data_IF_484535504849
#
_entry.id   IF_484535504849
#
_cell.length_a   1.000
_cell.length_b   1.000
_cell.length_c   1.000
_cell.angle_alpha   90.00
_cell.angle_beta   90.00
_cell.angle_gamma   90.00
#
_symmetry.space_group_name_H-M   'P 1'
#
loop_
_entity.id
_entity.type
_entity.pdbx_description
1 polymer ?
#
# COMPACT_ATOMS: atom_id res chain seq x y z
N UNK A 1 -2.96 -13.85 5.17
CA UNK A 1 -1.90 -12.99 5.82
C UNK A 1 -2.48 -11.88 6.22
N UNK A 2 -1.82 -11.32 7.60
CA UNK A 2 -2.16 -10.32 8.23
C UNK A 2 -1.45 -9.08 7.90
N UNK A 3 -2.10 -8.08 7.57
CA UNK A 3 -1.50 -6.70 7.56
C UNK A 3 -2.25 -5.54 8.30
N UNK A 4 -1.06 -4.47 8.44
CA UNK A 4 -1.84 -3.19 9.71
C UNK A 4 -2.81 -2.29 8.58
N UNK A 5 -3.84 -2.23 9.44
CA UNK A 5 -5.05 -0.78 8.50
C UNK A 5 -4.23 -0.15 9.53
N UNK A 6 -3.76 1.37 9.24
CA UNK A 6 -3.30 2.26 9.97
C UNK A 6 -3.77 3.90 9.70
N UNK A 7 -4.31 4.63 10.17
CA UNK A 7 -5.11 5.91 9.43
C UNK A 7 -4.33 6.76 10.88
N UNK A 8 -3.14 7.31 11.04
CA UNK A 8 -2.32 8.00 12.07
C UNK A 8 -1.62 9.32 11.85
N UNK A 9 -1.44 10.01 12.79
CA UNK A 9 -0.41 11.49 12.47
C UNK A 9 -0.06 11.60 13.73
N UNK A 10 1.32 12.18 14.39
CA UNK A 10 1.89 12.70 15.29
C UNK A 10 0.71 13.99 15.27
N UNK A 11 0.98 14.37 16.97
CA UNK A 11 0.09 15.29 17.54
C UNK A 11 -0.01 17.21 16.40
N UNK A 12 1.49 16.99 16.35
CA UNK A 12 1.89 18.17 15.11
C UNK A 12 1.47 17.87 14.15
N UNK A 13 1.14 17.19 13.50
CA UNK A 13 0.47 16.97 12.16
C UNK A 13 2.20 16.76 11.32
N UNK A 14 3.14 16.55 11.89
CA UNK A 14 4.39 16.39 11.16
C UNK A 14 4.89 14.99 11.04
N UNK A 15 4.55 14.00 11.30
CA UNK A 15 4.30 12.54 10.73
C UNK A 15 3.38 11.78 10.54
N UNK A 16 2.65 11.63 9.28
CA UNK A 16 1.28 10.27 9.24
C UNK A 16 1.91 9.58 8.53
N UNK A 17 1.05 8.31 8.77
CA UNK A 17 1.49 7.07 8.07
C UNK A 17 -0.74 6.55 8.10
N UNK A 18 -0.57 6.23 6.81
CA UNK A 18 -1.74 6.01 6.03
C UNK A 18 -1.40 4.48 5.17
N UNK A 19 -2.49 3.77 5.36
CA UNK A 19 -2.10 2.28 4.82
C UNK A 19 -3.50 2.08 4.31
N UNK A 20 -3.81 1.58 2.87
CA UNK A 20 -5.39 1.31 2.25
C UNK A 20 -5.14 -0.29 1.86
N UNK A 21 -6.26 -0.93 1.60
CA UNK A 21 -6.23 -1.83 1.00
C UNK A 21 -7.44 -1.97 0.33
N UNK A 22 -7.13 -3.24 -1.22
CA UNK A 22 -7.72 -2.92 -2.07
C UNK A 22 -7.97 -3.98 -2.50
N UNK A 23 -9.32 -4.45 -3.06
CA UNK A 23 -9.51 -5.50 -4.07
C UNK A 23 -9.38 -5.06 -5.05
N UNK A 24 -9.35 -6.45 -6.23
CA UNK A 24 -8.98 -6.43 -7.30
C UNK A 24 -10.19 -7.52 -8.15
N UNK A 25 -11.33 -7.31 -8.86
CA UNK A 25 -12.08 -8.26 -9.24
C UNK A 25 -11.50 -8.58 -10.73
N UNK A 26 -12.34 -9.77 -10.96
CA UNK A 26 -12.10 -10.05 -12.62
C UNK A 26 -12.12 -9.56 -13.64
N UNK A 27 -12.82 -8.70 -13.44
CA UNK A 27 -12.99 -7.34 -14.43
C UNK A 27 -11.78 -6.54 -14.68
N UNK A 28 -10.85 -6.23 -13.46
CA UNK A 28 -9.91 -5.41 -13.06
C UNK A 28 -10.10 -4.25 -12.43
N UNK A 29 -11.56 -4.05 -11.65
CA UNK A 29 -11.96 -2.79 -11.23
C UNK A 29 -11.54 -2.70 -9.61
N UNK A 30 -10.88 -1.91 -9.44
CA UNK A 30 -10.45 -2.09 -8.25
C UNK A 30 -10.68 -0.78 -7.23
N UNK A 31 -10.93 -1.64 -6.05
CA UNK A 31 -12.44 -1.00 -5.51
C UNK A 31 -11.34 -0.91 -3.87
N UNK A 32 -11.31 -0.06 -3.38
CA UNK A 32 -10.99 0.18 -1.78
C UNK A 32 -12.15 -0.67 -0.63
N UNK A 33 -10.79 -1.88 0.32
CA UNK A 33 -12.22 -2.54 0.98
C UNK A 33 -11.29 -2.03 2.50
N UNK A 34 -12.77 -1.91 3.44
CA UNK A 34 -12.60 -2.60 4.53
C UNK A 34 -13.07 -3.66 5.15
N UNK A 35 -11.73 -4.93 6.41
CA UNK A 35 -12.15 -5.73 6.58
C UNK A 35 -11.99 -5.52 7.74
N UNK A 36 -13.21 -6.30 8.96
CA UNK A 36 -12.95 -6.34 10.40
C UNK A 36 -11.35 -6.95 10.62
N UNK A 37 -11.06 -6.70 11.86
CA UNK A 37 -9.84 -6.93 12.35
C UNK A 37 -9.60 -6.38 13.74
N UNK A 38 -8.56 -6.89 14.52
CA UNK A 38 -8.60 -6.16 15.92
C UNK A 38 -8.07 -5.21 16.16
N UNK A 39 -8.38 -3.96 16.77
CA UNK A 39 -8.50 -2.95 16.89
C UNK A 39 -7.04 -2.63 17.64
N UNK A 40 -5.75 -1.86 17.74
CA UNK A 40 -4.56 -1.89 17.85
C UNK A 40 -4.47 -0.68 18.76
N UNK A 41 -3.25 -0.37 19.01
CA UNK A 41 -2.56 1.05 19.50
C UNK A 41 -1.99 1.66 18.17
N UNK A 42 -2.05 2.89 17.12
CA UNK A 42 -1.59 3.11 15.90
C UNK A 42 -0.42 3.69 16.48
N UNK A 43 0.25 3.49 15.73
CA UNK A 43 2.08 4.22 15.68
C UNK A 43 2.46 5.44 16.18
N UNK A 44 1.16 6.86 15.58
CA UNK A 44 1.38 7.92 16.47
C UNK A 44 -0.34 7.86 16.89
N UNK A 45 -0.02 9.29 17.89
CA UNK A 45 -0.84 9.46 19.19
C UNK A 45 -2.40 9.47 18.64
N UNK A 46 -2.83 10.27 17.26
CA UNK A 46 -3.56 10.87 16.75
C UNK A 46 -4.37 9.99 15.42
N UNK A 47 -5.19 9.14 15.95
CA UNK A 47 -5.93 7.98 14.35
C UNK A 47 -6.07 6.99 14.98
N UNK A 48 -6.37 5.95 14.33
CA UNK A 48 -6.62 4.94 14.40
C UNK A 48 -5.83 3.14 13.58
N UNK A 49 -5.72 2.37 14.09
CA UNK A 49 -5.27 1.43 13.23
C UNK A 49 -6.27 -0.03 13.97
N UNK A 50 -6.05 -1.05 13.36
CA UNK A 50 -6.22 -2.61 12.73
C UNK A 50 -5.55 -3.79 12.61
N UNK A 51 -5.65 -4.31 13.38
CA UNK A 51 -4.72 -5.69 12.17
C UNK A 51 -5.87 -6.54 11.56
N UNK A 52 -6.01 -6.81 10.18
CA UNK A 52 -6.96 -7.59 9.90
C UNK A 52 -6.14 -8.50 8.98
N UNK A 53 -7.40 -9.35 8.88
CA UNK A 53 -6.65 -11.07 7.90
C UNK A 53 -7.38 -10.58 6.33
N UNK A 54 -5.96 -10.81 5.30
CA UNK A 54 -6.42 -10.59 4.12
C UNK A 54 -7.15 -12.34 3.97
N UNK A 55 -8.12 -12.25 3.04
CA UNK A 55 -8.71 -13.55 2.55
C UNK A 55 -7.67 -14.47 1.69
N UNK A 56 -7.35 -15.74 1.69
CA UNK A 56 -6.93 -16.31 0.73
C UNK A 56 -6.93 -16.40 -0.29
N UNK A 57 -8.26 -15.87 -1.05
CA UNK A 57 -8.37 -15.85 -2.42
C UNK A 57 -8.85 -14.93 -3.13
N UNK A 58 -8.28 -14.44 -4.14
CA UNK A 58 -8.64 -13.13 -4.83
C UNK A 58 -7.31 -12.43 -5.35
N UNK A 59 -7.02 -11.50 -5.61
CA UNK A 59 -6.05 -10.20 -5.66
C UNK A 59 -6.41 -9.21 -4.90
N UNK A 60 -5.48 -9.15 -4.24
CA UNK A 60 -5.51 -7.94 -3.13
C UNK A 60 -4.26 -6.73 -3.38
N UNK A 61 -4.33 -5.50 -2.90
CA UNK A 61 -3.01 -4.45 -3.02
C UNK A 61 -3.26 -3.80 -1.79
N UNK A 62 -2.26 -4.04 -0.99
CA UNK A 62 -1.60 -3.23 0.24
C UNK A 62 -0.87 -1.95 -0.08
N UNK A 63 -1.37 -0.95 0.26
CA UNK A 63 -1.05 0.45 -0.18
C UNK A 63 -0.71 1.12 1.37
N UNK A 64 0.97 0.88 1.68
CA UNK A 64 1.24 1.81 2.94
C UNK A 64 2.23 2.82 2.20
N UNK A 65 2.45 4.13 3.42
CA UNK A 65 2.31 5.37 2.63
C UNK A 65 2.68 6.09 4.20
N UNK A 66 4.21 6.49 4.37
CA UNK A 66 4.30 7.54 5.69
C UNK A 66 5.13 8.56 4.91
N UNK A 67 5.01 9.73 5.70
CA UNK A 67 5.22 10.81 5.60
C UNK A 67 5.72 11.62 6.90
N UNK A 68 7.10 11.73 6.35
CA UNK A 68 8.23 12.25 7.14
C UNK A 68 8.20 13.86 8.00
N UNK A 69 8.97 14.14 8.91
CA UNK A 69 8.85 16.19 8.96
C UNK A 69 8.99 16.81 8.03
N UNK A 70 9.58 16.27 7.42
CA UNK A 70 10.40 17.08 5.57
C UNK A 70 9.33 17.24 4.87
N UNK A 71 7.94 16.30 5.03
CA UNK A 71 6.79 16.36 4.09
C UNK A 71 7.11 15.22 3.40
N UNK A 72 8.35 14.45 3.09
CA UNK A 72 8.45 13.29 2.29
C UNK A 72 7.88 12.10 2.65
N UNK A 73 7.14 11.66 1.30
CA UNK A 73 6.36 10.68 1.83
C UNK A 73 7.34 9.31 0.85
N UNK A 74 7.43 8.44 1.88
CA UNK A 74 8.14 7.10 1.33
C UNK A 74 6.74 6.15 1.11
N UNK A 75 6.73 4.83 0.75
CA UNK A 75 5.85 3.88 0.46
C UNK A 75 6.07 2.33 0.12
N UNK A 76 5.60 2.15 0.68
CA UNK A 76 5.38 0.15 -0.05
C UNK A 76 4.57 -0.02 -0.37
N UNK A 77 4.23 -1.11 -1.06
CA UNK A 77 3.32 -1.47 -2.28
C UNK A 77 3.39 -3.11 -2.08
N UNK A 78 2.55 -3.34 -2.34
CA UNK A 78 2.27 -5.22 -2.43
C UNK A 78 1.28 -5.48 -2.59
N UNK A 79 1.40 -6.38 -3.53
CA UNK A 79 0.10 -7.02 -4.15
C UNK A 79 0.35 -8.72 -4.17
N UNK A 80 -0.74 -9.15 -3.31
CA UNK A 80 -1.45 -10.41 -3.03
C UNK A 80 -2.04 -11.25 -3.57
N UNK A 81 -1.73 -12.32 -4.14
CA UNK A 81 -2.44 -12.63 -5.08
C UNK A 81 -2.92 -14.55 -4.87
N UNK A 82 -3.91 -14.97 -4.25
CA UNK A 82 -4.54 -15.82 -3.63
C UNK A 82 -3.10 -16.33 -2.15
N UNK A 83 -3.34 -15.07 -1.56
CA UNK A 83 -2.35 -15.48 -0.15
C UNK A 83 -0.76 -15.36 -0.39
N UNK A 84 -0.49 -15.16 -1.80
CA UNK A 84 0.89 -15.51 -2.10
C UNK A 84 1.55 -13.36 -2.53
N UNK A 85 2.86 -13.41 -2.39
CA UNK A 85 2.99 -12.15 -2.05
C UNK A 85 3.09 -12.16 -3.90
N UNK A 86 3.35 -11.31 -4.85
CA UNK A 86 3.26 -11.63 -6.16
C UNK A 86 4.11 -10.55 -7.07
N UNK A 87 3.87 -9.35 -5.90
CA UNK A 87 5.06 -8.22 -6.54
C UNK A 87 4.97 -7.40 -5.22
N UNK A 88 6.45 -6.56 -5.27
CA UNK A 88 6.54 -5.76 -4.27
C UNK A 88 7.34 -4.55 -4.73
N UNK A 89 6.25 -3.47 -4.72
CA UNK A 89 6.79 -1.88 -5.00
C UNK A 89 7.88 -1.01 -3.61
N UNK A 90 8.51 -0.54 -4.04
CA UNK A 90 8.90 0.86 -3.44
C UNK A 90 8.59 2.31 -3.67
N UNK A 91 7.64 3.09 -2.98
CA UNK A 91 7.49 4.04 -3.01
C UNK A 91 8.78 5.66 -3.06
N UNK A 92 9.57 5.83 -3.44
CA UNK A 92 10.43 7.04 -3.19
C UNK A 92 10.74 8.31 -4.19
N UNK A 93 10.76 9.28 -3.57
CA UNK A 93 11.26 10.39 -4.63
C UNK A 93 10.21 10.69 -5.75
N UNK A 94 9.27 9.97 -5.35
CA UNK A 94 8.08 10.31 -6.34
C UNK A 94 7.93 8.88 -7.70
N UNK A 95 8.84 8.02 -7.72
CA UNK A 95 9.43 6.89 -7.55
C UNK A 95 8.73 5.68 -7.50
N UNK A 96 8.50 5.16 -8.39
CA UNK A 96 8.25 3.89 -8.03
C UNK A 96 9.34 2.32 -8.81
N UNK A 97 9.57 1.96 -7.97
CA UNK A 97 10.65 0.49 -7.68
C UNK A 97 9.95 -0.39 -7.58
N UNK A 98 10.11 -1.35 -8.66
CA UNK A 98 10.28 -3.34 -8.32
C UNK A 98 10.70 -3.27 -7.26
N UNK A 99 10.98 -4.16 -6.60
CA UNK A 99 11.94 -4.52 -5.45
C UNK A 99 12.02 -6.72 -5.37
N UNK A 100 10.51 -7.20 -5.57
CA UNK A 100 10.25 -8.14 -5.88
C UNK A 100 9.15 -8.67 -6.89
N UNK A 101 9.25 -9.76 -7.41
CA UNK A 101 8.02 -9.96 -7.95
C UNK A 101 7.96 -10.12 -9.30
N UNK A 102 6.80 -10.23 -9.93
CA UNK A 102 6.41 -9.75 -11.61
C UNK A 102 5.96 -8.96 -11.66
N UNK A 103 6.40 -8.47 -13.05
CA UNK A 103 6.02 -7.02 -13.82
C UNK A 103 4.90 -6.80 -14.10
N UNK A 104 4.51 -8.13 -14.82
CA UNK A 104 2.54 -7.78 -14.66
C UNK A 104 1.76 -7.40 -14.09
N UNK A 105 1.73 -7.29 -12.87
CA UNK A 105 1.22 -6.68 -11.68
C UNK A 105 1.18 -5.11 -11.23
N UNK A 106 2.21 -4.36 -12.17
CA UNK A 106 2.53 -3.16 -12.16
C UNK A 106 1.57 -2.41 -12.58
N UNK A 107 0.60 -3.22 -13.53
CA UNK A 107 -0.54 -2.51 -14.49
C UNK A 107 -1.77 -1.80 -12.98
N UNK A 108 -1.73 -3.02 -12.12
CA UNK A 108 -2.45 -2.89 -11.30
C UNK A 108 -2.13 -1.23 -10.24
N UNK A 109 -1.15 -1.41 -10.00
CA UNK A 109 -0.32 -0.01 -9.35
C UNK A 109 0.03 0.89 -9.57
N UNK A 110 0.23 1.34 -11.09
CA UNK A 110 -0.25 2.35 -11.79
C UNK A 110 -1.55 2.76 -11.81
N UNK A 111 -2.37 1.52 -11.86
CA UNK A 111 -3.90 2.68 -12.04
C UNK A 111 -4.85 2.69 -10.62
N UNK A 112 -4.03 2.30 -9.13
CA UNK A 112 -4.58 2.32 -8.39
C UNK A 112 -3.52 4.06 -7.55
N UNK A 113 -2.09 4.24 -8.29
CA UNK A 113 -1.80 5.38 -8.20
C UNK A 113 -2.29 6.41 -8.28
N UNK A 114 -2.87 6.40 -9.74
CA UNK A 114 -3.86 7.23 -10.55
C UNK A 114 -5.43 7.56 -9.98
N UNK A 115 -5.91 6.41 -9.15
CA UNK A 115 -7.38 6.44 -8.87
C UNK A 115 -7.14 7.43 -7.40
N UNK A 116 -5.73 7.24 -6.55
CA UNK A 116 -5.31 8.05 -5.27
C UNK A 116 -4.98 9.36 -5.70
N UNK A 117 -4.51 9.89 -6.79
CA UNK A 117 -3.39 10.51 -7.60
C UNK A 117 -2.53 10.82 -6.93
N UNK A 118 -1.68 10.20 -6.80
CA UNK A 118 -0.25 9.82 -5.53
C UNK A 118 0.67 10.34 -7.18
N UNK A 119 1.44 11.01 -6.62
CA UNK A 119 2.17 11.61 -7.73
C UNK A 119 3.56 10.60 -8.44
N UNK A 120 3.48 9.84 -9.62
CA UNK A 120 4.47 8.85 -10.09
C UNK A 120 5.12 9.56 -11.27
N UNK A 121 6.05 10.45 -11.05
CA UNK A 121 7.03 10.32 -12.17
C UNK A 121 8.12 9.61 -13.25
N UNK A 122 8.33 7.67 -12.49
CA UNK A 122 8.68 6.90 -13.50
C UNK A 122 8.61 5.87 -12.28
N UNK A 123 8.67 4.85 -13.01
CA UNK A 123 7.82 3.21 -12.69
C UNK A 123 9.89 2.81 -13.05
N UNK A 124 10.32 2.09 -12.56
CA UNK A 124 11.74 1.56 -12.55
C UNK A 124 11.28 -0.10 -11.92
N UNK A 125 11.23 -1.00 -13.91
CA UNK A 125 11.25 -2.47 -12.96
C UNK A 125 12.24 -3.22 -13.16
N UNK A 126 13.31 -2.32 -13.45
CA UNK A 126 14.94 -3.28 -13.71
C UNK A 126 14.81 -3.89 -12.02
N UNK A 127 14.39 -5.28 -12.10
CA UNK A 127 15.36 -5.78 -11.10
C UNK A 127 17.16 -5.52 -10.78
N UNK A 128 17.11 -5.41 -9.96
CA UNK A 128 18.66 -5.61 -9.53
C UNK A 128 19.34 -7.13 -9.36
N UNK A 129 19.68 -7.61 -10.22
CA UNK A 129 20.68 -8.82 -9.90
C UNK A 129 21.61 -8.36 -8.31
#
# INVERSE_FOLDING_TARGET
>A
MEVLLENSRSRKNKHVLRTFLFKVDVNGVIQQIELPGKVVRPTYKVGEAKIVNIPNKGTYVYLFLLRNLYGRVIGRIIVINDGKIVLVMKYRKLKLKLIDGDDKYVTIVKRISEQLKIPVKKININKKK
#
